data_IF_209419164700
#
_entry.id   IF_209419164700
#
_cell.length_a   1.000
_cell.length_b   1.000
_cell.length_c   1.000
_cell.angle_alpha   90.00
_cell.angle_beta   90.00
_cell.angle_gamma   90.00
#
_symmetry.space_group_name_H-M   'P 1'
#
loop_
_entity.id
_entity.type
_entity.pdbx_description
1 polymer ?
#
# COMPACT_ATOMS: atom_id res chain seq x y z
N UNK A 1 -11.36 -12.15 0.05
CA UNK A 1 -11.67 -11.00 0.07
C UNK A 1 -10.89 -9.50 -0.19
N UNK A 2 -10.85 -8.70 -0.31
CA UNK A 2 -9.85 -7.61 -0.17
C UNK A 2 -9.62 -7.32 1.08
N UNK A 3 -10.71 -7.36 1.85
CA UNK A 3 -9.58 -7.45 3.50
C UNK A 3 -8.96 -8.13 3.60
N UNK A 4 -9.56 -9.16 3.39
CA UNK A 4 -8.23 -10.42 4.13
C UNK A 4 -6.80 -10.29 3.26
N UNK A 5 -6.97 -9.66 1.82
CA UNK A 5 -5.65 -9.59 0.99
C UNK A 5 -4.72 -8.49 2.17
N UNK A 6 -5.46 -7.51 2.06
CA UNK A 6 -4.77 -6.09 2.64
C UNK A 6 -4.40 -6.56 3.69
N UNK A 7 -4.78 -7.44 4.84
CA UNK A 7 -5.14 -7.24 6.23
C UNK A 7 -3.35 -8.34 6.24
N UNK A 8 -3.39 -9.06 5.32
CA UNK A 8 -2.71 -10.49 5.30
C UNK A 8 -1.17 -10.26 4.45
N UNK A 9 -1.40 -9.40 3.67
CA UNK A 9 -0.23 -8.73 3.02
C UNK A 9 -0.36 -9.90 2.38
N UNK A 10 1.34 -9.89 1.98
CA UNK A 10 1.75 -11.27 0.81
C UNK A 10 2.08 -12.51 1.63
N UNK A 11 1.70 -12.33 3.31
CA UNK A 11 1.78 -13.83 3.53
C UNK A 11 0.42 -14.74 3.10
N UNK A 12 -0.69 -13.77 3.07
CA UNK A 12 -1.77 -14.38 2.78
C UNK A 12 -2.11 -14.50 1.20
N UNK A 13 -1.53 -13.65 0.54
CA UNK A 13 -1.73 -13.89 -1.17
C UNK A 13 -0.34 -15.22 -1.10
N UNK A 14 0.61 -15.48 -0.78
CA UNK A 14 1.29 -16.71 -1.06
C UNK A 14 0.57 -18.04 -0.28
N UNK A 15 0.10 -18.05 0.60
CA UNK A 15 -0.80 -19.28 1.01
C UNK A 15 -1.89 -18.96 0.21
N UNK A 16 -2.49 -18.07 -0.12
CA UNK A 16 -3.62 -18.69 -1.18
C UNK A 16 -3.19 -19.03 -2.59
N UNK A 17 -2.24 -18.34 -3.41
CA UNK A 17 -2.11 -18.25 -4.61
C UNK A 17 -0.95 -18.93 -4.51
N UNK A 18 0.11 -19.57 -4.06
CA UNK A 18 1.94 -19.72 -4.08
C UNK A 18 2.33 -18.19 -4.26
N UNK A 19 4.12 -18.36 -4.26
CA UNK A 19 4.64 -17.50 -4.76
C UNK A 19 5.85 -18.24 -6.05
N UNK A 20 5.81 -17.75 -6.63
CA UNK A 20 6.87 -18.25 -7.64
C UNK A 20 8.70 -17.73 -7.50
N UNK A 21 8.55 -16.99 -6.54
CA UNK A 21 9.88 -16.63 -6.09
C UNK A 21 9.95 -16.90 -4.65
N UNK A 22 11.16 -16.00 -4.07
CA UNK A 22 11.70 -16.17 -2.65
C UNK A 22 11.60 -14.61 -2.77
N UNK A 23 10.75 -14.37 -1.23
CA UNK A 23 10.66 -12.85 -1.03
C UNK A 23 11.77 -12.50 0.59
N UNK A 24 12.75 -13.60 0.64
CA UNK A 24 13.69 -13.78 1.89
C UNK A 24 14.29 -12.17 2.12
N UNK A 25 14.55 -11.47 0.90
CA UNK A 25 15.42 -9.95 0.65
C UNK A 25 13.99 -9.29 0.67
N UNK A 26 12.89 -9.29 1.08
CA UNK A 26 11.99 -8.17 0.85
C UNK A 26 12.14 -7.43 2.51
N UNK A 27 11.94 -6.09 2.61
CA UNK A 27 11.79 -5.71 3.76
C UNK A 27 10.70 -6.03 4.46
N UNK A 28 9.04 -5.99 4.54
CA UNK A 28 8.80 -6.97 5.05
C UNK A 28 7.72 -8.07 4.05
N UNK A 29 7.10 -9.17 4.94
CA UNK A 29 5.95 -10.01 4.28
C UNK A 29 4.58 -9.15 4.17
N UNK A 30 4.55 -8.74 5.46
CA UNK A 30 3.28 -7.89 6.04
C UNK A 30 3.68 -6.89 7.40
N UNK A 31 2.59 -6.27 7.17
CA UNK A 31 2.20 -5.00 8.51
C UNK A 31 0.93 -5.32 8.30
N UNK A 32 1.04 -5.49 10.49
CA UNK A 32 -0.08 -5.63 11.09
C UNK A 32 -1.19 -4.56 10.97
N UNK A 33 -2.31 -5.60 10.41
CA UNK A 33 -3.23 -4.54 10.56
C UNK A 33 -4.17 -5.58 11.93
N UNK A 34 -5.06 -4.83 12.47
CA UNK A 34 -6.32 -5.40 13.32
C UNK A 34 -7.15 -5.91 12.64
N UNK A 35 -7.51 -6.91 13.26
CA UNK A 35 -8.66 -7.95 12.85
C UNK A 35 -10.50 -7.23 12.38
N UNK A 36 -9.94 -5.87 13.73
CA UNK A 36 -11.73 -5.56 13.98
C UNK A 36 -11.10 -4.00 13.39
N UNK A 37 -10.70 -3.85 12.52
CA UNK A 37 -10.35 -2.82 11.87
C UNK A 37 -11.31 -3.19 10.38
N UNK A 38 -11.65 -1.82 10.04
CA UNK A 38 -12.33 -2.19 8.73
C UNK A 38 -12.00 -1.06 7.56
N UNK A 39 -11.56 -1.22 6.31
CA UNK A 39 -11.49 0.04 5.48
C UNK A 39 -12.96 0.56 4.83
N UNK A 40 -12.41 1.93 5.34
CA UNK A 40 -13.27 3.02 5.28
C UNK A 40 -13.85 3.15 3.84
N UNK A 41 -14.62 2.12 3.63
CA UNK A 41 -15.95 2.28 1.97
C UNK A 41 -16.73 3.42 2.26
N UNK A 42 -16.96 3.65 0.79
CA UNK A 42 -17.71 5.06 0.86
C UNK A 42 -17.42 6.33 1.36
N UNK A 43 -16.40 6.30 2.21
CA UNK A 43 -15.55 7.74 2.60
C UNK A 43 -15.06 8.58 1.82
N UNK A 44 -14.92 9.59 2.50
CA UNK A 44 -14.89 10.98 1.48
C UNK A 44 -13.51 10.55 1.02
N UNK A 45 -12.32 9.78 0.88
CA UNK A 45 -11.51 9.50 0.26
C UNK A 45 -11.54 8.53 -0.91
N UNK A 46 -12.87 7.49 -1.09
CA UNK A 46 -12.90 6.53 -1.92
C UNK A 46 -12.08 5.57 -2.12
N UNK A 47 -11.17 4.58 -0.92
CA UNK A 47 -10.66 3.88 -1.25
C UNK A 47 -11.08 3.28 -2.04
N UNK A 48 -12.12 2.33 -2.82
CA UNK A 48 -12.47 1.81 -3.48
C UNK A 48 -11.96 1.66 -4.74
N UNK A 49 -11.52 2.69 -5.14
CA UNK A 49 -11.39 3.29 -6.60
C UNK A 49 -9.42 2.39 -7.02
N UNK A 50 -9.52 1.94 -5.68
CA UNK A 50 -7.87 0.86 -5.66
C UNK A 50 -8.22 -0.27 -6.50
N UNK A 51 -9.42 -0.31 -5.72
CA UNK A 51 -9.82 -2.31 -6.06
C UNK A 51 -8.83 -2.53 -7.23
N UNK A 52 -9.56 -2.13 -8.24
CA UNK A 52 -8.90 -2.31 -9.87
C UNK A 52 -7.84 -2.19 -9.99
N UNK A 53 -6.72 -1.64 -9.43
CA UNK A 53 -5.83 -1.21 -9.61
C UNK A 53 -4.98 -2.15 -9.08
N UNK A 54 -4.68 -2.84 -8.38
CA UNK A 54 -3.46 -3.95 -7.91
C UNK A 54 -3.03 -4.84 -9.41
N UNK A 55 -1.39 -4.85 -8.99
CA UNK A 55 -0.79 -5.41 -10.22
C UNK A 55 -0.58 -4.62 -11.81
N UNK A 56 -0.85 -3.47 -10.97
CA UNK A 56 -0.85 -2.02 -12.11
C UNK A 56 0.15 -0.99 -11.72
N UNK A 57 1.08 -0.64 -12.77
CA UNK A 57 2.28 0.50 -12.91
C UNK A 57 1.83 1.42 -11.98
N UNK A 58 1.00 2.44 -12.80
CA UNK A 58 0.31 3.65 -12.44
C UNK A 58 0.90 4.97 -13.14
N UNK A 59 0.63 5.82 -13.03
CA UNK A 59 1.38 7.23 -13.66
C UNK A 59 2.14 7.68 -12.44
N UNK A 60 2.91 9.39 -12.95
CA UNK A 60 3.76 9.84 -12.15
C UNK A 60 5.71 9.42 -12.66
N UNK A 61 5.81 8.96 -11.46
CA UNK A 61 7.15 8.55 -11.42
C UNK A 61 7.45 7.45 -11.53
N UNK A 62 6.52 6.78 -11.97
CA UNK A 62 6.09 5.15 -11.45
C UNK A 62 6.41 4.20 -12.54
N UNK A 63 7.49 3.33 -12.70
CA UNK A 63 8.14 2.79 -13.66
C UNK A 63 8.86 1.42 -13.02
N UNK A 64 9.35 0.77 -14.58
CA UNK A 64 9.88 -0.59 -15.00
C UNK A 64 10.79 -0.54 -15.85
N UNK A 65 12.26 -0.52 -15.44
CA UNK A 65 13.33 -0.55 -15.54
C UNK A 65 14.55 -1.41 -15.85
N UNK A 66 14.95 -1.83 -16.73
CA UNK A 66 15.74 -2.72 -17.09
C UNK A 66 17.28 -1.88 -17.12
N UNK A 67 17.83 -2.23 -16.41
CA UNK A 67 18.74 -1.62 -15.93
C UNK A 67 20.32 -2.29 -15.54
N UNK A 68 21.69 -1.78 -16.04
CA UNK A 68 22.73 -2.57 -15.64
C UNK A 68 23.87 -1.91 -14.79
N UNK A 69 24.79 -2.89 -14.28
CA UNK A 69 25.33 -2.50 -13.25
C UNK A 69 26.64 -1.77 -13.85
N UNK A 70 27.38 -0.44 -13.47
CA UNK A 70 28.32 -0.72 -14.72
C UNK A 70 29.70 -1.44 -14.50
N UNK A 71 29.85 -2.02 -13.42
CA UNK A 71 30.93 -2.42 -13.00
C UNK A 71 31.17 -3.89 -13.44
N UNK A 72 29.98 -4.70 -12.68
CA UNK A 72 29.62 -6.10 -12.81
C UNK A 72 29.21 -6.78 -14.19
N UNK A 73 28.48 -5.23 -14.95
CA UNK A 73 27.92 -5.80 -16.79
C UNK A 73 26.51 -6.80 -16.05
N UNK A 74 25.92 -6.84 -14.78
CA UNK A 74 24.85 -7.87 -14.45
C UNK A 74 23.57 -6.48 -14.81
N UNK A 75 22.54 -7.20 -15.60
CA UNK A 75 21.47 -6.96 -15.36
C UNK A 75 20.21 -7.33 -14.64
N UNK A 76 19.67 -5.66 -14.21
CA UNK A 76 18.47 -5.98 -13.07
C UNK A 76 17.21 -5.29 -13.31
N UNK A 77 16.41 -5.64 -12.92
CA UNK A 77 14.81 -4.78 -13.25
C UNK A 77 14.27 -4.08 -11.80
N UNK A 78 14.08 -2.89 -11.83
CA UNK A 78 14.08 -1.92 -11.24
C UNK A 78 12.34 -1.64 -11.49
N UNK A 79 11.61 -1.65 -10.02
CA UNK A 79 9.62 -1.75 -9.98
C UNK A 79 10.15 -0.27 -9.28
N UNK A 80 9.11 0.74 -9.83
CA UNK A 80 8.87 2.12 -8.98
C UNK A 80 7.57 1.88 -8.90
N UNK A 81 6.83 1.36 -7.68
CA UNK A 81 5.26 1.34 -7.80
C UNK A 81 4.94 1.46 -5.90
N UNK A 82 3.79 2.46 -5.93
CA UNK A 82 3.15 2.05 -4.72
C UNK A 82 1.38 1.52 -4.52
N UNK A 83 0.82 2.45 -3.17
CA UNK A 83 -0.60 1.50 -3.20
C UNK A 83 -0.89 2.21 -3.48
N UNK A 84 -1.22 2.75 -4.59
CA UNK A 84 -2.04 2.84 -5.94
C UNK A 84 -3.04 3.83 -5.54
N UNK A 85 -4.48 3.70 -6.41
CA UNK A 85 -5.63 4.80 -5.76
C UNK A 85 -6.32 4.24 -4.39
N UNK A 86 -6.27 3.27 -3.61
CA UNK A 86 -6.53 2.65 -2.49
C UNK A 86 -5.58 3.60 -1.42
N UNK A 87 -4.16 3.38 -1.35
CA UNK A 87 -3.58 4.26 -0.59
C UNK A 87 -3.55 5.69 -0.50
N UNK A 88 -3.39 6.60 -1.37
CA UNK A 88 -4.10 7.40 -1.44
C UNK A 88 -5.66 7.98 -1.57
N UNK A 89 -6.54 6.58 -1.45
CA UNK A 89 -8.02 7.39 -0.95
C UNK A 89 -8.14 7.21 0.65
N UNK A 90 -7.04 6.22 0.92
CA UNK A 90 -6.64 5.98 2.66
C UNK A 90 -6.05 7.50 3.68
N UNK A 91 -5.55 8.02 2.55
CA UNK A 91 -4.90 8.83 2.92
C UNK A 91 -5.48 10.33 2.58
N UNK A 92 -6.70 10.36 1.79
CA UNK A 92 -7.71 11.42 1.68
C UNK A 92 -8.64 11.79 3.28
N UNK A 93 -8.83 10.37 3.33
CA UNK A 93 -10.36 10.13 4.17
C UNK A 93 -9.49 10.40 5.55
N UNK A 94 -8.46 10.34 5.72
CA UNK A 94 -7.93 10.40 7.04
C UNK A 94 -7.45 11.80 7.42
N UNK A 95 -7.15 12.60 6.39
CA UNK A 95 -6.61 13.75 6.37
C UNK A 95 -8.04 14.69 6.74
N UNK A 96 -8.65 14.17 5.85
CA UNK A 96 -10.05 14.83 6.79
C UNK A 96 -10.99 15.00 7.78
N UNK A 97 -10.84 13.33 8.35
CA UNK A 97 -10.76 13.16 9.91
C UNK A 97 -10.55 14.03 10.56
N UNK A 98 -8.64 14.00 10.34
CA UNK A 98 -7.56 14.97 11.27
C UNK A 98 -8.19 16.19 11.02
N UNK A 99 -8.40 17.28 10.24
CA UNK A 99 -9.07 18.21 10.13
C UNK A 99 -10.42 18.54 10.95
N UNK A 100 -11.31 17.62 11.01
CA UNK A 100 -12.52 17.63 11.79
C UNK A 100 -12.28 17.55 13.65
N UNK A 101 -11.30 16.68 13.62
CA UNK A 101 -10.84 16.44 14.98
C UNK A 101 -10.56 17.36 15.58
N UNK A 102 -10.28 18.50 14.96
CA UNK A 102 -9.15 19.29 15.51
C UNK A 102 -9.70 20.76 14.89
N UNK A 103 -11.29 21.62 14.66
CA UNK A 103 -11.50 22.99 13.60
C UNK A 103 -11.29 23.47 14.09
N UNK A 104 -10.33 24.32 13.45
CA UNK A 104 -9.81 25.45 13.88
C UNK A 104 -8.05 25.41 14.12
N UNK A 105 -7.84 24.37 14.54
CA UNK A 105 -6.54 24.26 15.12
C UNK A 105 -5.29 23.32 13.98
N UNK A 106 -6.25 23.14 13.22
CA UNK A 106 -5.31 22.41 11.80
C UNK A 106 -6.02 23.01 10.74
N UNK A 107 -5.36 24.52 9.96
CA UNK A 107 -5.27 25.38 9.41
C UNK A 107 -4.95 24.49 7.90
N UNK A 108 -3.82 24.32 8.30
CA UNK A 108 -3.32 23.14 6.84
C UNK A 108 -3.54 22.04 6.86
N UNK A 109 -4.19 21.29 5.97
CA UNK A 109 -4.29 19.64 5.85
C UNK A 109 -3.05 18.85 6.14
N UNK A 110 -1.98 19.15 5.46
CA UNK A 110 -0.39 18.19 5.45
C UNK A 110 0.15 18.52 7.09
N UNK A 111 -0.98 19.46 7.84
CA UNK A 111 -0.06 19.56 9.26
C UNK A 111 -0.98 18.36 10.13
N UNK A 112 -1.88 17.81 9.69
CA UNK A 112 -2.90 17.03 10.38
C UNK A 112 -2.33 16.14 11.06
N UNK A 113 -2.62 15.74 12.14
CA UNK A 113 -2.60 14.64 12.91
C UNK A 113 -3.49 14.04 14.17
N UNK A 114 -2.85 12.50 14.65
CA UNK A 114 -3.61 12.30 15.69
C UNK A 114 -3.33 12.03 17.18
N UNK A 115 -3.19 12.61 18.25
CA UNK A 115 -3.11 12.47 19.30
C UNK A 115 -3.20 10.55 19.82
N UNK A 116 -2.47 10.43 20.77
CA UNK A 116 -3.12 8.76 21.10
C UNK A 116 -4.33 8.78 21.69
N UNK A 117 -4.90 9.79 22.55
CA UNK A 117 -6.35 9.75 23.00
C UNK A 117 -7.43 9.88 22.01
N UNK A 118 -6.72 10.27 20.88
CA UNK A 118 -7.96 10.73 19.49
C UNK A 118 -8.52 8.96 19.16
N UNK A 119 -9.57 9.05 19.00
CA UNK A 119 -10.44 7.99 18.53
C UNK A 119 -10.01 7.51 17.06
N UNK A 120 -9.45 8.20 16.21
CA UNK A 120 -8.91 7.74 14.97
C UNK A 120 -7.29 7.23 14.68
N UNK A 121 -6.56 7.65 16.24
CA UNK A 121 -5.44 7.51 15.87
C UNK A 121 -5.06 5.23 15.19
N UNK A 122 -5.97 4.42 16.50
CA UNK A 122 -5.69 3.68 15.40
C UNK A 122 -6.06 2.68 14.51
N UNK A 123 -6.77 3.40 13.83
CA UNK A 123 -7.52 3.68 12.71
C UNK A 123 -7.07 3.82 11.65
N UNK A 124 -6.14 5.13 11.98
CA UNK A 124 -5.24 5.66 10.98
C UNK A 124 -4.10 4.72 10.77
N UNK A 125 -2.91 4.36 12.09
CA UNK A 125 -2.23 3.22 11.60
C UNK A 125 -2.38 2.06 11.31
N UNK A 126 -3.55 1.34 10.86
CA UNK A 126 -4.12 0.44 10.39
C UNK A 126 -4.52 0.62 8.87
N UNK A 127 -4.66 1.90 8.83
CA UNK A 127 -5.03 2.03 7.45
C UNK A 127 -3.47 2.18 6.88
N UNK A 128 -2.76 3.47 7.47
CA UNK A 128 -1.56 3.15 7.10
C UNK A 128 -0.67 1.66 6.61
N UNK A 129 -0.65 1.00 7.65
CA UNK A 129 -0.04 -0.46 7.25
C UNK A 129 -1.03 -1.37 5.91
N UNK A 130 -2.20 -0.64 6.03
CA UNK A 130 -3.05 -1.67 4.87
C UNK A 130 -2.35 -1.30 3.79
N UNK A 131 -2.51 0.35 3.46
CA UNK A 131 -1.87 0.91 2.43
C UNK A 131 -0.25 0.53 2.15
N UNK A 132 0.51 0.13 2.86
CA UNK A 132 1.75 -0.89 3.01
C UNK A 132 1.48 -1.88 2.08
N UNK A 133 0.69 -3.12 3.09
CA UNK A 133 0.73 -4.44 2.08
C UNK A 133 -0.05 -4.10 0.93
N UNK A 134 -0.87 -3.36 0.56
CA UNK A 134 -1.50 -3.20 -0.96
C UNK A 134 0.27 -2.94 -1.62
N UNK A 135 1.22 -1.92 -1.48
CA UNK A 135 1.91 -1.38 -2.33
C UNK A 135 2.99 -3.00 -1.52
N UNK A 136 3.00 -3.56 -1.42
CA UNK A 136 3.72 -4.92 -1.08
C UNK A 136 3.17 -5.75 -2.05
N UNK A 137 2.16 -6.03 -2.24
CA UNK A 137 1.33 -7.03 -2.83
C UNK A 137 1.65 -6.85 -4.60
N UNK A 138 1.35 -5.11 -4.70
CA UNK A 138 1.17 -4.68 -6.01
C UNK A 138 2.67 -4.83 -6.47
N UNK A 139 3.98 -4.62 -6.12
CA UNK A 139 5.25 -4.96 -6.12
C UNK A 139 5.55 -6.53 -6.22
N UNK A 140 4.70 -6.99 -6.01
CA UNK A 140 4.88 -9.00 -5.71
C UNK A 140 3.94 -9.57 -7.01
N UNK A 141 3.17 -9.03 -7.26
CA UNK A 141 1.90 -9.22 -8.56
C UNK A 141 2.88 -8.73 -10.28
N UNK A 142 3.36 -7.46 -9.96
CA UNK A 142 4.07 -7.10 -10.86
C UNK A 142 5.37 -7.51 -11.10
N UNK A 143 6.00 -8.13 -10.11
CA UNK A 143 7.31 -8.74 -10.15
C UNK A 143 7.24 -10.52 -10.76
N UNK A 144 5.99 -11.14 -10.37
CA UNK A 144 5.49 -12.45 -10.54
C UNK A 144 5.62 -12.45 -12.64
N UNK A 145 4.64 -11.26 -12.88
CA UNK A 145 4.28 -11.20 -14.43
C UNK A 145 5.78 -10.79 -14.96
N UNK A 146 6.99 -10.28 -14.30
CA UNK A 146 8.00 -9.35 -15.03
C UNK A 146 8.49 -11.01 -15.35
N UNK A 147 9.04 -11.80 -14.11
CA UNK A 147 9.54 -13.18 -14.17
C UNK A 147 9.26 -13.90 -15.37
N UNK A 148 8.08 -14.14 -15.41
CA UNK A 148 7.21 -14.80 -16.41
C UNK A 148 7.46 -14.41 -17.61
N UNK A 149 7.72 -13.32 -17.97
CA UNK A 149 8.22 -12.44 -19.30
C UNK A 149 9.40 -13.11 -19.94
N UNK A 150 10.42 -13.18 -18.95
CA UNK A 150 11.33 -13.29 -19.35
C UNK A 150 11.80 -15.29 -19.17
#
# INVERSE_FOLDING_TARGET
>A
DFNELVRGGAEHYVDKFGATFERARAERHRIPVDDAWDIPWGGRGSPERGLDQLGSLGGGNHFIELQRDEASHKLFVQVHTGSRGFGHGMATNYFDLAREARPGEITDIDLGYFTPDSPHFRDYLNAVAAGGNYAILNRLVIFEQIAEAF
#
